data_IF_487487856287
#
_entry.id   IF_487487856287
#
_cell.length_a   1.000
_cell.length_b   1.000
_cell.length_c   1.000
_cell.angle_alpha   90.00
_cell.angle_beta   90.00
_cell.angle_gamma   90.00
#
_symmetry.space_group_name_H-M   'P 1'
#
loop_
_entity.id
_entity.type
_entity.pdbx_description
1 polymer ?
#
# COMPACT_ATOMS: atom_id res chain seq x y z
N UNK A 1 4.99 -8.58 0.69
CA UNK A 1 4.39 -9.35 1.62
C UNK A 1 3.63 -10.10 1.78
N UNK A 2 3.95 -11.58 1.23
CA UNK A 2 4.32 -12.96 1.90
C UNK A 2 5.08 -13.14 3.19
N UNK A 3 6.06 -12.57 3.11
CA UNK A 3 7.00 -12.08 3.84
C UNK A 3 6.18 -12.16 5.66
N UNK A 4 5.11 -10.95 5.76
CA UNK A 4 4.98 -10.98 6.87
C UNK A 4 3.75 -11.70 7.02
N UNK A 5 2.96 -12.66 6.93
CA UNK A 5 2.26 -14.08 7.15
C UNK A 5 3.20 -14.62 7.83
N UNK A 6 4.36 -15.27 7.10
CA UNK A 6 4.89 -16.05 7.69
C UNK A 6 6.03 -15.67 8.81
N UNK A 7 6.13 -14.35 8.84
CA UNK A 7 6.02 -14.10 10.16
C UNK A 7 5.22 -14.15 11.35
N UNK A 8 4.01 -13.67 10.73
CA UNK A 8 2.87 -14.25 12.44
C UNK A 8 2.87 -15.90 12.58
N UNK A 9 3.34 -16.48 11.94
CA UNK A 9 3.26 -18.38 11.98
C UNK A 9 4.38 -18.46 12.72
N UNK A 10 5.55 -17.82 12.77
CA UNK A 10 7.00 -18.27 13.48
C UNK A 10 6.99 -17.87 14.86
N UNK A 11 7.06 -18.52 15.77
CA UNK A 11 7.04 -18.61 17.37
C UNK A 11 8.27 -17.37 17.78
N UNK A 12 9.16 -17.10 17.15
CA UNK A 12 10.26 -16.47 17.17
C UNK A 12 9.82 -15.29 17.59
N UNK A 13 8.95 -14.95 16.45
CA UNK A 13 8.03 -13.55 16.65
C UNK A 13 6.74 -13.58 17.23
N UNK A 14 6.77 -14.32 18.04
CA UNK A 14 5.41 -14.25 19.22
C UNK A 14 5.51 -13.30 19.97
N UNK A 15 6.27 -12.58 20.85
CA UNK A 15 6.26 -11.76 22.04
C UNK A 15 6.70 -10.58 21.12
N UNK A 16 6.95 -10.18 19.58
CA UNK A 16 6.75 -8.66 19.09
C UNK A 16 5.65 -8.84 18.30
N UNK A 17 4.77 -10.00 17.69
CA UNK A 17 3.56 -10.09 17.04
C UNK A 17 2.26 -9.91 17.61
N UNK A 18 2.30 -10.70 19.05
CA UNK A 18 1.35 -11.24 19.84
C UNK A 18 1.19 -11.03 20.95
N UNK A 19 0.30 -11.16 21.50
CA UNK A 19 -0.89 -11.12 23.20
C UNK A 19 -1.40 -11.60 23.32
N UNK A 20 -1.17 -12.79 24.28
CA UNK A 20 -2.09 -13.81 24.55
C UNK A 20 -2.03 -14.89 23.52
N UNK A 21 -1.48 -15.05 22.37
CA UNK A 21 -1.36 -15.55 21.35
C UNK A 21 -1.98 -15.20 20.47
N UNK A 22 -2.14 -14.04 20.19
CA UNK A 22 -3.45 -13.19 19.39
C UNK A 22 -2.38 -12.13 18.80
N UNK A 23 -2.61 -12.05 17.39
CA UNK A 23 -1.77 -11.22 16.86
C UNK A 23 -2.42 -9.41 16.89
N UNK A 24 -1.27 -8.77 17.38
CA UNK A 24 -1.37 -7.47 18.06
C UNK A 24 -2.35 -6.62 16.98
N UNK A 25 -3.21 -5.82 17.57
CA UNK A 25 -4.43 -5.51 16.75
C UNK A 25 -4.09 -3.59 15.42
N UNK A 26 -3.12 -3.67 16.30
CA UNK A 26 -2.57 -2.24 15.40
C UNK A 26 -0.73 -2.28 15.26
N UNK A 27 -0.83 -2.56 13.96
CA UNK A 27 0.28 -2.46 13.08
C UNK A 27 0.97 -0.93 12.80
N UNK A 28 2.12 -0.77 12.83
CA UNK A 28 2.56 0.56 12.02
C UNK A 28 3.79 0.39 11.41
N UNK A 29 3.95 0.09 9.83
CA UNK A 29 5.15 -0.44 9.26
C UNK A 29 5.57 0.55 8.72
N UNK A 30 6.84 0.54 8.90
CA UNK A 30 7.66 1.69 8.50
C UNK A 30 8.79 0.90 6.80
N UNK A 31 8.20 1.78 5.77
CA UNK A 31 9.04 0.73 4.55
C UNK A 31 9.99 1.44 3.68
N UNK A 32 10.63 0.91 3.03
CA UNK A 32 11.83 1.78 2.47
C UNK A 32 11.02 2.61 1.54
N UNK A 33 9.95 2.27 0.49
CA UNK A 33 9.41 3.02 -0.49
C UNK A 33 9.59 2.49 -2.10
N UNK A 34 10.04 1.33 -2.15
CA UNK A 34 10.67 0.86 -3.09
C UNK A 34 9.33 0.36 -3.91
N UNK A 35 8.90 -0.02 -5.46
CA UNK A 35 7.51 -0.25 -6.21
C UNK A 35 7.21 -1.60 -5.30
N UNK A 36 7.88 -2.17 -4.57
CA UNK A 36 7.26 -3.59 -4.12
C UNK A 36 6.25 -3.10 -3.09
N UNK A 37 6.83 -2.08 -2.14
CA UNK A 37 6.61 -1.84 -0.62
C UNK A 37 5.95 0.07 -0.45
N UNK A 38 5.64 0.20 -1.81
CA UNK A 38 5.04 1.78 -1.39
C UNK A 38 3.57 1.82 -1.04
N UNK A 39 3.16 2.82 -0.59
CA UNK A 39 1.90 2.64 -0.25
C UNK A 39 0.60 3.35 -1.25
N UNK A 40 1.28 4.11 -2.64
CA UNK A 40 0.73 4.49 -3.09
C UNK A 40 0.11 3.67 -4.35
N UNK A 41 1.33 2.36 -4.84
CA UNK A 41 0.74 1.44 -5.66
C UNK A 41 -0.31 0.44 -5.57
N UNK A 42 -1.78 0.80 -6.20
CA UNK A 42 -2.92 -0.06 -5.78
C UNK A 42 -2.42 -1.87 -5.55
N UNK A 43 -1.50 -2.44 -5.98
CA UNK A 43 -1.22 -3.94 -6.06
C UNK A 43 -0.75 -3.89 -4.60
N UNK A 44 -0.06 -3.06 -3.80
CA UNK A 44 0.32 -2.75 -2.47
C UNK A 44 -0.77 -2.87 -1.86
N UNK A 45 -1.80 -1.35 -2.16
CA UNK A 45 -2.67 -1.39 -1.31
C UNK A 45 -3.51 -2.45 -1.03
N UNK A 46 -4.15 -3.29 -2.60
CA UNK A 46 -4.55 -4.47 -2.00
C UNK A 46 -4.28 -5.96 -1.17
N UNK A 47 -3.27 -5.73 -1.06
CA UNK A 47 -2.54 -6.75 -0.20
C UNK A 47 -2.66 -6.38 1.08
N UNK A 48 -1.99 -5.30 1.45
CA UNK A 48 -2.46 -4.53 2.86
C UNK A 48 -3.82 -4.06 3.61
N UNK A 49 -4.83 -4.49 2.15
CA UNK A 49 -6.53 -4.53 2.63
C UNK A 49 -6.38 -6.41 3.12
N UNK A 50 -5.98 -6.92 2.36
CA UNK A 50 -6.09 -8.74 2.41
C UNK A 50 -5.75 -8.77 3.83
N UNK A 51 -4.22 -8.39 3.80
CA UNK A 51 -3.44 -8.67 5.51
C UNK A 51 -4.50 -7.99 6.75
N UNK A 52 -5.08 -7.01 6.53
CA UNK A 52 -5.84 -6.23 7.24
C UNK A 52 -7.01 -7.04 7.59
N UNK A 53 -7.19 -7.72 6.74
CA UNK A 53 -9.04 -8.36 6.96
C UNK A 53 -8.40 -9.84 7.53
N UNK A 54 -7.59 -10.15 6.71
CA UNK A 54 -7.14 -11.99 7.72
C UNK A 54 -6.45 -11.85 8.90
N UNK A 55 -5.63 -10.62 9.67
CA UNK A 55 -5.49 -10.30 10.66
C UNK A 55 -6.12 -10.37 11.60
N UNK A 56 -7.33 -9.65 11.42
CA UNK A 56 -8.58 -8.89 12.26
C UNK A 56 -7.79 -7.81 13.02
N UNK A 57 -6.69 -7.02 11.80
CA UNK A 57 -6.49 -5.75 12.58
C UNK A 57 -7.49 -4.70 13.35
N UNK A 58 -7.07 -3.91 13.79
CA UNK A 58 -7.98 -2.74 14.62
C UNK A 58 -7.68 -1.62 13.63
N UNK A 59 -6.03 -1.62 13.38
CA UNK A 59 -5.69 -0.31 12.61
C UNK A 59 -4.07 -0.93 11.44
N UNK A 60 -4.25 -0.23 10.90
CA UNK A 60 -2.77 -0.99 9.89
C UNK A 60 -2.22 0.64 9.08
N UNK A 61 -1.39 1.02 9.71
CA UNK A 61 -0.28 2.34 8.68
C UNK A 61 0.77 1.67 8.05
N UNK A 62 0.66 1.95 6.57
CA UNK A 62 2.18 1.77 6.16
C UNK A 62 2.38 3.35 5.82
N UNK A 63 3.73 3.59 6.09
CA UNK A 63 4.54 4.48 5.70
C UNK A 63 5.83 4.41 5.12
N UNK A 64 6.49 5.44 4.20
CA UNK A 64 7.56 5.47 3.45
C UNK A 64 7.76 7.01 4.20
N UNK A 65 9.55 7.70 4.11
CA UNK A 65 10.00 8.70 4.06
C UNK A 65 9.69 9.35 3.04
N UNK A 66 9.66 10.77 3.15
CA UNK A 66 9.87 11.63 2.61
C UNK A 66 10.68 11.91 1.66
N UNK A 67 11.12 12.52 0.38
CA UNK A 67 12.34 13.10 -0.50
C UNK A 67 13.37 13.99 0.48
N UNK A 68 14.38 13.31 0.98
CA UNK A 68 15.19 14.68 1.32
C UNK A 68 15.33 14.42 2.66
N UNK A 69 14.45 12.81 3.38
CA UNK A 69 14.55 12.23 4.89
C UNK A 69 15.62 10.73 4.72
N UNK A 70 16.31 10.71 3.57
CA UNK A 70 16.97 9.38 3.50
C UNK A 70 17.99 9.14 4.71
N UNK A 71 18.90 9.53 4.94
CA UNK A 71 19.42 9.90 5.90
C UNK A 71 18.92 9.81 7.44
N UNK A 72 17.53 9.77 7.39
CA UNK A 72 16.74 9.52 8.63
C UNK A 72 15.99 8.30 8.56
N UNK A 73 15.88 7.28 7.06
CA UNK A 73 15.32 6.26 7.10
C UNK A 73 16.09 5.09 7.94
N UNK A 74 15.40 4.36 9.17
CA UNK A 74 16.00 3.53 9.57
C UNK A 74 16.17 2.29 8.52
N UNK A 75 14.91 2.00 8.16
CA UNK A 75 14.78 0.67 6.81
C UNK A 75 16.09 1.09 5.68
N UNK A 76 16.21 2.18 5.46
CA UNK A 76 17.80 2.48 4.39
C UNK A 76 18.61 2.17 4.87
N UNK A 77 18.76 2.50 6.17
CA UNK A 77 20.16 2.38 7.20
C UNK A 77 20.47 1.32 6.78
N UNK A 78 19.13 0.40 7.43
CA UNK A 78 19.10 -1.56 7.69
C UNK A 78 19.74 -1.62 6.64
N UNK A 79 19.22 -1.99 5.40
CA UNK A 79 19.36 -2.34 4.17
C UNK A 79 20.43 -2.00 3.64
N UNK A 80 21.26 -0.44 3.81
CA UNK A 80 22.80 -0.46 3.86
C UNK A 80 23.60 -1.29 4.16
N UNK A 81 23.63 -1.48 5.71
CA UNK A 81 24.13 -2.17 6.06
C UNK A 81 24.52 -3.59 5.52
N UNK A 82 23.39 -4.11 5.27
CA UNK A 82 23.09 -5.91 4.54
C UNK A 82 23.46 -5.57 3.11
N UNK A 83 23.52 -4.63 2.54
CA UNK A 83 23.89 -4.79 1.15
C UNK A 83 25.66 -4.09 1.26
N UNK A 84 26.26 -3.18 2.17
CA UNK A 84 27.45 -3.33 2.30
C UNK A 84 28.34 -4.90 2.40
N UNK A 85 27.81 -5.86 3.63
CA UNK A 85 28.11 -7.39 3.54
C UNK A 85 28.37 -7.95 2.42
N UNK A 86 27.59 -7.49 1.02
CA UNK A 86 27.15 -8.11 0.08
C UNK A 86 28.69 -7.32 -0.84
N UNK A 87 28.91 -6.46 -0.33
CA UNK A 87 30.14 -5.55 -1.68
C UNK A 87 31.20 -6.86 -1.85
N UNK A 88 31.37 -7.51 -3.50
CA UNK A 88 32.40 -8.15 -3.62
C UNK A 88 31.82 -9.57 -3.55
N UNK A 89 31.43 -9.90 -2.99
CA UNK A 89 30.38 -11.08 -2.79
C UNK A 89 30.08 -12.18 -4.82
N UNK A 90 30.67 -12.79 -5.17
CA UNK A 90 30.46 -13.19 -6.49
C UNK A 90 30.14 -15.19 -6.06
N UNK A 91 28.81 -15.27 -6.96
CA UNK A 91 27.64 -16.64 -6.40
C UNK A 91 27.98 -17.11 -7.88
N UNK A 92 28.10 -18.41 -7.92
CA UNK A 92 28.46 -19.54 -9.01
C UNK A 92 27.28 -19.30 -9.73
N UNK A 93 26.95 -18.95 -11.14
CA UNK A 93 25.50 -18.91 -11.95
C UNK A 93 25.49 -20.39 -11.91
N UNK A 94 25.96 -21.45 -12.22
CA UNK A 94 25.77 -22.58 -12.63
C UNK A 94 26.53 -23.60 -11.43
N UNK A 95 25.95 -23.49 -10.03
CA UNK A 95 26.27 -24.10 -9.11
C UNK A 95 26.36 -26.10 -9.62
N UNK A 96 24.58 -26.43 -10.29
CA UNK A 96 24.54 -27.74 -10.36
C UNK A 96 24.80 -27.92 -12.14
N UNK A 97 25.35 -26.95 -12.86
CA UNK A 97 25.17 -27.07 -14.24
C UNK A 97 24.57 -26.00 -14.99
N UNK A 98 25.32 -25.67 -16.51
CA UNK A 98 24.63 -24.53 -16.94
C UNK A 98 23.40 -24.89 -17.44
N UNK A 99 22.95 -23.86 -16.90
CA UNK A 99 20.89 -23.74 -17.52
C UNK A 99 20.53 -22.38 -18.33
N UNK A 100 22.19 -22.49 -19.28
CA UNK A 100 22.27 -21.28 -19.87
C UNK A 100 22.89 -21.93 -21.39
N UNK A 101 21.63 -21.33 -22.39
CA UNK A 101 22.88 -21.19 -23.82
C UNK A 101 23.77 -20.07 -24.07
N UNK A 102 24.35 -20.28 -25.39
CA UNK A 102 25.51 -19.36 -25.74
C UNK A 102 25.43 -17.64 -26.04
N UNK A 103 23.46 -17.88 -25.70
CA UNK A 103 23.66 -15.98 -25.57
C UNK A 103 22.62 -15.50 -24.29
N UNK A 104 23.15 -16.65 -23.44
CA UNK A 104 22.60 -16.19 -21.82
C UNK A 104 21.02 -16.54 -21.27
N UNK A 105 20.35 -17.05 -22.69
CA UNK A 105 18.74 -17.80 -22.35
C UNK A 105 18.35 -18.96 -21.64
N UNK A 106 17.58 -18.90 -20.78
CA UNK A 106 17.57 -19.79 -19.92
C UNK A 106 16.85 -21.78 -20.89
N UNK A 107 17.65 -22.57 -20.89
CA UNK A 107 17.06 -23.31 -21.78
C UNK A 107 16.75 -24.90 -21.00
N UNK A 108 17.21 -24.75 -19.44
CA UNK A 108 16.61 -25.68 -18.54
C UNK A 108 15.93 -24.63 -17.23
N UNK A 109 15.03 -24.99 -17.13
CA UNK A 109 13.56 -24.26 -16.17
C UNK A 109 14.46 -24.51 -14.80
N UNK A 110 14.06 -26.10 -14.53
CA UNK A 110 13.98 -26.66 -13.28
C UNK A 110 15.71 -26.20 -12.88
N UNK A 111 16.72 -26.71 -13.80
CA UNK A 111 18.25 -26.07 -13.66
C UNK A 111 18.63 -25.23 -12.72
N UNK A 112 17.69 -23.90 -13.63
CA UNK A 112 17.74 -22.62 -13.43
C UNK A 112 17.39 -22.01 -12.12
N UNK A 113 15.72 -23.39 -11.70
CA UNK A 113 15.72 -22.89 -10.38
C UNK A 113 16.16 -23.32 -9.38
N UNK A 114 17.24 -24.21 -9.38
CA UNK A 114 17.65 -25.25 -8.63
C UNK A 114 18.95 -24.46 -8.04
N UNK A 115 19.72 -23.44 -9.13
CA UNK A 115 21.10 -22.96 -9.12
C UNK A 115 20.37 -21.72 -8.48
N UNK A 116 19.53 -20.79 -8.91
CA UNK A 116 19.02 -19.96 -7.98
C UNK A 116 18.61 -20.54 -6.75
N UNK A 117 18.34 -21.00 -6.43
CA UNK A 117 17.49 -21.35 -4.67
C UNK A 117 19.18 -21.53 -4.09
N UNK A 118 20.07 -22.24 -4.59
CA UNK A 118 21.68 -21.77 -3.94
C UNK A 118 21.93 -20.82 -3.33
N UNK A 119 21.99 -20.15 -4.87
CA UNK A 119 22.15 -18.39 -4.58
C UNK A 119 21.51 -17.86 -2.90
N UNK A 120 20.48 -17.97 -3.37
CA UNK A 120 19.60 -17.64 -1.90
C UNK A 120 20.05 -18.22 -0.79
N UNK A 121 20.22 -19.22 -0.70
CA UNK A 121 20.42 -20.27 0.22
C UNK A 121 21.87 -19.85 0.96
N UNK A 122 22.57 -19.51 0.06
CA UNK A 122 24.16 -18.94 0.33
C UNK A 122 23.72 -17.69 1.34
N UNK A 123 23.40 -16.80 0.51
CA UNK A 123 22.67 -15.54 0.94
C UNK A 123 21.99 -15.10 2.22
N UNK A 124 21.41 -16.28 2.45
CA UNK A 124 21.21 -16.21 3.80
C UNK A 124 22.14 -16.81 4.96
N UNK A 125 22.47 -17.51 4.47
CA UNK A 125 23.79 -17.88 5.21
C UNK A 125 24.63 -16.59 5.15
N UNK A 126 24.94 -16.21 4.71
CA UNK A 126 25.93 -15.12 4.45
C UNK A 126 25.77 -14.29 5.65
N UNK A 127 24.12 -13.39 5.41
CA UNK A 127 23.59 -12.14 6.12
C UNK A 127 23.71 -12.65 7.38
N UNK A 128 23.06 -14.30 7.89
CA UNK A 128 23.26 -14.69 9.71
C UNK A 128 24.54 -14.87 10.31
N UNK A 129 25.49 -14.35 9.46
CA UNK A 129 26.58 -14.58 10.19
C UNK A 129 26.78 -13.26 11.12
N UNK A 130 26.53 -11.99 11.15
CA UNK A 130 27.01 -10.85 11.53
C UNK A 130 25.72 -10.08 12.33
N UNK A 131 25.29 -9.46 13.30
CA UNK A 131 24.73 -8.68 13.85
C UNK A 131 24.05 -7.83 12.98
N UNK A 132 22.73 -7.21 12.98
CA UNK A 132 22.23 -5.62 12.68
C UNK A 132 21.76 -5.23 14.00
N UNK A 133 22.76 -3.98 14.10
CA UNK A 133 22.40 -2.78 15.53
C UNK A 133 22.39 -4.19 16.74
N UNK A 134 23.31 -4.59 16.81
CA UNK A 134 23.61 -6.28 17.91
C UNK A 134 22.47 -6.89 18.01
N UNK A 135 21.51 -6.92 17.08
CA UNK A 135 20.49 -7.67 17.38
C UNK A 135 20.65 -8.92 16.14
N UNK A 136 20.88 -10.87 16.33
CA UNK A 136 20.45 -11.83 15.27
C UNK A 136 19.83 -11.48 14.10
N UNK A 137 20.38 -12.17 12.91
CA UNK A 137 20.05 -11.83 11.52
C UNK A 137 18.91 -13.21 11.40
N UNK A 138 17.75 -13.16 11.30
CA UNK A 138 17.27 -14.50 10.63
C UNK A 138 16.96 -14.79 9.67
N UNK A 139 16.91 -15.01 8.83
CA UNK A 139 16.90 -15.25 7.00
C UNK A 139 16.19 -16.75 6.48
N UNK A 140 15.31 -16.27 5.72
CA UNK A 140 15.00 -17.12 4.51
C UNK A 140 14.88 -17.18 3.58
N UNK A 141 15.39 -18.12 2.26
CA UNK A 141 14.73 -18.22 0.83
C UNK A 141 13.32 -19.03 1.01
N UNK A 142 13.50 -18.10 -0.01
CA UNK A 142 11.22 -18.15 -0.36
C UNK A 142 10.96 -18.10 -1.69
N UNK A 143 11.11 -19.66 -2.35
CA UNK A 143 10.57 -20.14 -3.69
C UNK A 143 8.89 -19.15 -3.34
N UNK A 144 9.42 -18.18 -4.81
CA UNK A 144 7.66 -16.92 -5.13
C UNK A 144 6.91 -17.95 -5.82
N UNK A 145 6.34 -18.72 -5.23
CA UNK A 145 4.99 -19.81 -5.98
C UNK A 145 3.62 -19.21 -5.24
N UNK A 146 3.14 -18.67 -4.05
CA UNK A 146 2.16 -18.61 -3.31
C UNK A 146 2.18 -17.09 -2.78
N UNK A 147 1.35 -16.32 -3.39
CA UNK A 147 0.51 -14.96 -2.70
C UNK A 147 -0.22 -15.64 -1.70
N UNK A 148 0.49 -15.16 -0.12
CA UNK A 148 -0.50 -15.05 0.69
C UNK A 148 -1.84 -14.09 0.41
N UNK A 149 -2.76 -14.81 1.24
CA UNK A 149 -4.60 -13.92 1.52
C UNK A 149 -4.94 -13.76 0.28
N UNK A 150 -4.68 -14.66 -1.34
CA UNK A 150 -5.17 -14.86 -2.19
C UNK A 150 -7.17 -15.24 -2.08
N UNK A 151 -6.92 -15.95 -0.74
CA UNK A 151 -8.23 -16.42 0.16
C UNK A 151 -9.34 -15.35 0.62
N UNK A 152 -8.73 -14.14 0.84
CA UNK A 152 -9.53 -13.39 1.72
C UNK A 152 -10.68 -12.84 0.67
N UNK A 153 -11.94 -13.12 1.13
CA UNK A 153 -13.23 -12.18 0.55
C UNK A 153 -13.44 -11.44 1.24
N UNK A 154 -14.21 -10.49 0.88
CA UNK A 154 -14.37 -8.95 0.88
C UNK A 154 -16.26 -8.94 0.74
N UNK A 155 -17.07 -8.51 1.65
CA UNK A 155 -18.36 -8.49 1.37
C UNK A 155 -18.46 -7.82 0.07
N UNK A 156 -19.14 -7.87 -0.04
CA UNK A 156 -19.76 -7.56 -1.58
C UNK A 156 -19.03 -7.61 -3.05
N UNK A 157 -18.14 -8.74 -2.85
CA UNK A 157 -17.39 -8.93 -4.01
C UNK A 157 -17.87 -9.50 -5.61
N UNK A 158 -19.08 -9.84 -5.25
CA UNK A 158 -19.75 -10.72 -6.09
C UNK A 158 -20.62 -10.07 -7.31
N UNK A 159 -19.93 -8.98 -7.49
CA UNK A 159 -20.46 -8.17 -8.71
C UNK A 159 -19.11 -7.35 -9.60
N UNK A 160 -17.97 -7.60 -9.20
CA UNK A 160 -17.02 -6.85 -9.59
C UNK A 160 -16.33 -8.19 -10.30
N UNK A 161 -16.71 -9.12 -11.16
CA UNK A 161 -16.16 -10.31 -12.42
C UNK A 161 -15.62 -9.80 -13.38
N UNK A 162 -13.78 -9.30 -12.84
CA UNK A 162 -12.79 -8.89 -14.06
C UNK A 162 -11.42 -8.68 -13.46
N UNK A 163 -11.01 -8.35 -12.25
CA UNK A 163 -9.48 -8.15 -12.15
C UNK A 163 -8.73 -8.74 -11.12
N UNK A 164 -7.31 -8.69 -10.86
CA UNK A 164 -6.63 -9.50 -9.85
C UNK A 164 -6.56 -9.01 -8.96
N UNK A 165 -7.64 -8.05 -8.33
CA UNK A 165 -8.43 -7.65 -6.82
C UNK A 165 -9.58 -8.19 -6.96
N UNK A 166 -9.48 -8.92 -5.52
CA UNK A 166 -11.24 -9.07 -4.67
C UNK A 166 -11.46 -8.19 -3.37
N UNK A 167 -10.71 -6.78 -3.69
CA UNK A 167 -11.43 -5.86 -2.68
C UNK A 167 -12.18 -5.07 -3.10
N UNK A 168 -13.32 -4.46 -2.68
CA UNK A 168 -14.38 -4.21 -3.61
C UNK A 168 -13.88 -2.28 -3.26
N UNK A 169 -14.49 -1.42 -4.31
CA UNK A 169 -13.89 0.06 -4.51
C UNK A 169 -14.67 0.85 -3.02
N UNK A 170 -16.24 0.15 -3.19
CA UNK A 170 -16.82 0.99 -2.01
C UNK A 170 -16.06 0.39 -0.16
N UNK A 171 -15.29 -1.01 -0.43
CA UNK A 171 -14.95 -1.11 1.03
C UNK A 171 -13.17 -0.44 1.02
N UNK A 172 -12.91 -0.34 0.26
CA UNK A 172 -11.50 0.76 0.02
C UNK A 172 -11.66 1.99 0.62
N UNK A 173 -12.87 2.64 0.30
CA UNK A 173 -12.97 4.15 0.58
C UNK A 173 -13.49 4.45 2.10
N UNK A 174 -14.34 3.21 2.48
CA UNK A 174 -14.79 3.39 4.07
C UNK A 174 -13.25 3.08 4.73
N UNK A 175 -12.49 2.18 4.73
CA UNK A 175 -11.75 1.59 5.60
C UNK A 175 -10.37 2.22 4.91
N UNK A 176 -9.77 2.53 3.99
CA UNK A 176 -8.46 3.42 3.68
C UNK A 176 -8.45 4.86 3.78
N UNK A 177 -7.22 5.44 3.73
CA UNK A 177 -7.26 6.62 3.43
C UNK A 177 -5.58 6.65 2.95
N UNK A 178 -5.77 7.11 1.47
CA UNK A 178 -4.38 7.01 1.13
C UNK A 178 -3.69 8.18 0.62
N UNK A 179 -2.41 8.53 0.96
CA UNK A 179 -1.48 9.70 0.91
C UNK A 179 0.06 9.55 -0.35
N UNK A 180 0.39 9.83 -0.33
CA UNK A 180 1.79 10.07 -1.26
C UNK A 180 2.83 8.91 -0.47
N UNK A 181 2.67 9.27 0.76
CA UNK A 181 3.40 8.83 1.41
C UNK A 181 3.48 8.04 2.99
N UNK A 182 1.71 7.47 3.06
CA UNK A 182 1.11 6.79 3.47
C UNK A 182 0.20 5.96 3.19
N UNK A 183 -0.56 4.81 3.60
CA UNK A 183 -1.48 4.52 3.53
C UNK A 183 -1.74 4.00 5.52
N UNK A 184 -3.39 4.28 5.23
CA UNK A 184 -3.67 4.21 6.66
C UNK A 184 -5.12 2.99 6.56
N UNK A 185 -5.50 1.94 7.15
CA UNK A 185 -6.49 1.15 7.35
C UNK A 185 -6.97 1.00 8.29
N UNK A 186 -8.03 1.20 8.84
CA UNK A 186 -9.09 0.90 9.97
C UNK A 186 -10.28 0.31 10.00
N UNK A 187 -10.69 -0.16 11.04
CA UNK A 187 -12.17 -0.60 11.11
C UNK A 187 -13.42 -0.01 10.93
N UNK A 188 -14.47 0.15 10.06
CA UNK A 188 -15.70 0.60 10.14
C UNK A 188 -16.25 0.43 10.99
N UNK A 189 -17.67 1.16 11.38
CA UNK A 189 -18.46 0.95 12.37
C UNK A 189 -19.61 0.02 12.24
N UNK A 190 -19.41 -0.27 11.13
CA UNK A 190 -20.46 -1.37 10.07
C UNK A 190 -20.06 -2.55 10.91
N UNK A 191 -20.97 -3.36 11.90
CA UNK A 191 -20.84 -4.77 12.24
C UNK A 191 -21.28 -5.87 11.08
N UNK A 192 -21.66 -5.69 9.98
CA UNK A 192 -21.52 -6.50 8.90
C UNK A 192 -20.61 -6.94 8.42
N UNK A 193 -19.83 -5.66 8.58
CA UNK A 193 -18.51 -5.23 7.73
C UNK A 193 -16.85 -5.79 8.59
N UNK A 194 -17.00 -5.22 9.85
CA UNK A 194 -15.94 -5.37 11.09
C UNK A 194 -16.45 -5.88 12.15
N UNK A 195 -15.54 -6.35 12.39
CA UNK A 195 -16.03 -6.78 13.91
C UNK A 195 -15.12 -5.63 15.00
N UNK A 196 -15.67 -6.06 16.50
CA UNK A 196 -15.31 -4.25 17.39
C UNK A 196 -14.39 -5.01 17.52
N UNK A 197 -13.24 -3.25 17.55
CA UNK A 197 -12.04 -3.03 17.74
C UNK A 197 -11.27 -3.52 19.32
N UNK A 198 -10.49 -4.36 18.80
CA UNK A 198 -9.96 -5.25 20.03
C UNK A 198 -8.81 -4.19 20.88
N UNK A 199 -8.31 -2.93 20.70
CA UNK A 199 -7.86 -2.03 21.33
C UNK A 199 -9.13 -0.64 21.49
N UNK A 200 -9.24 -0.58 22.66
CA UNK A 200 -10.59 0.70 22.44
C UNK A 200 -9.70 2.34 22.70
N UNK A 201 -8.39 2.15 23.53
CA UNK A 201 -7.99 3.27 23.81
C UNK A 201 -7.43 4.29 22.56
N UNK A 202 -6.59 3.37 21.63
CA UNK A 202 -6.42 3.63 20.71
C UNK A 202 -7.17 3.57 19.15
N UNK A 203 -8.86 3.26 19.47
CA UNK A 203 -9.43 3.54 18.30
C UNK A 203 -10.05 5.41 19.23
N UNK A 204 -10.46 5.48 20.09
CA UNK A 204 -10.77 7.02 21.09
C UNK A 204 -9.15 7.39 19.93
N UNK A 205 -8.54 7.51 20.50
CA UNK A 205 -7.09 8.11 20.02
C UNK A 205 -7.36 8.51 18.58
N UNK A 206 -7.54 7.73 17.93
CA UNK A 206 -7.57 7.39 15.91
C UNK A 206 -8.86 8.36 15.77
N UNK A 207 -9.84 8.72 16.58
CA UNK A 207 -11.01 9.82 16.86
C UNK A 207 -11.13 10.58 16.37
N UNK A 208 -10.02 11.42 17.67
CA UNK A 208 -9.34 12.35 17.27
C UNK A 208 -9.37 13.00 15.93
N UNK A 209 -8.88 12.41 15.07
CA UNK A 209 -8.55 12.55 13.40
C UNK A 209 -9.13 11.72 12.78
N UNK A 210 -10.49 11.73 12.75
CA UNK A 210 -10.87 10.72 11.62
C UNK A 210 -11.22 9.89 11.53
N UNK A 211 -10.61 8.73 12.77
CA UNK A 211 -10.12 7.71 12.49
C UNK A 211 -8.60 7.06 11.74
N UNK A 212 -7.74 8.10 11.75
CA UNK A 212 -6.47 8.31 10.79
C UNK A 212 -5.24 8.97 11.51
N UNK A 213 -4.00 8.45 11.15
CA UNK A 213 -2.62 8.98 11.80
C UNK A 213 -3.00 9.81 10.82
N UNK A 214 -2.10 11.55 10.99
CA UNK A 214 -1.94 12.78 10.62
C UNK A 214 -0.86 12.22 9.16
N UNK A 215 -1.34 13.09 8.02
CA UNK A 215 -0.29 12.58 7.19
C UNK A 215 1.47 13.03 7.60
N UNK A 216 2.20 12.85 6.52
CA UNK A 216 3.94 13.46 7.00
C UNK A 216 3.39 14.90 7.12
N UNK A 217 3.81 15.58 8.20
CA UNK A 217 3.91 16.54 8.14
C UNK A 217 5.38 17.62 8.32
N UNK A 218 5.33 18.71 7.78
CA UNK A 218 6.45 19.91 8.18
C UNK A 218 6.88 20.55 9.38
N UNK A 219 8.22 19.89 9.82
CA UNK A 219 8.67 20.28 11.26
C UNK A 219 9.51 22.36 10.95
N UNK A 220 9.57 22.26 12.45
CA UNK A 220 9.68 24.19 12.21
C UNK A 220 11.14 24.07 11.09
N UNK A 221 12.18 23.40 11.35
CA UNK A 221 12.88 23.15 11.09
C UNK A 221 13.38 23.05 9.67
N UNK A 222 11.96 22.81 9.04
CA UNK A 222 11.65 22.27 7.88
C UNK A 222 11.95 21.12 7.17
N UNK A 223 12.30 20.38 8.18
CA UNK A 223 12.50 18.91 7.88
C UNK A 223 11.11 18.42 7.75
N UNK A 224 10.86 17.30 7.32
CA UNK A 224 9.53 16.32 7.44
C UNK A 224 9.70 15.91 8.01
N UNK A 225 7.75 15.52 9.14
CA UNK A 225 8.34 14.10 10.56
C UNK A 225 7.18 13.29 9.80
N UNK A 226 7.26 12.18 9.98
CA UNK A 226 6.41 10.89 10.25
C UNK A 226 6.06 11.11 10.83
N UNK A 227 4.13 10.86 11.08
CA UNK A 227 3.66 10.91 12.52
C UNK A 227 4.48 10.38 13.71
N UNK A 228 4.94 8.76 13.35
CA UNK A 228 5.26 8.04 14.39
C UNK A 228 6.75 8.84 14.90
N UNK A 229 7.49 9.58 14.23
CA UNK A 229 8.70 10.75 15.07
C UNK A 229 7.96 11.87 15.45
N UNK A 230 6.54 12.32 15.16
CA UNK A 230 5.94 13.14 15.64
C UNK A 230 5.77 12.85 17.04
N UNK A 231 5.22 11.46 17.43
CA UNK A 231 4.35 11.00 18.74
C UNK A 231 5.64 10.68 19.62
N UNK A 232 7.05 10.21 18.91
CA UNK A 232 7.91 9.72 19.91
C UNK A 232 8.68 11.34 20.28
N UNK A 233 8.86 12.48 19.27
CA UNK A 233 9.30 13.69 19.59
C UNK A 233 8.71 15.12 20.19
N UNK A 234 7.47 15.07 19.64
CA UNK A 234 6.82 16.03 20.23
C UNK A 234 5.74 15.02 21.49
N UNK A 235 5.62 16.07 21.97
CA UNK A 235 5.00 15.65 23.65
C UNK A 235 3.24 16.14 23.32
N UNK A 236 2.52 15.06 23.83
CA UNK A 236 1.46 15.17 23.30
C UNK A 236 0.60 16.40 23.22
N UNK A 237 -0.22 16.43 22.35
CA UNK A 237 -0.55 18.04 21.13
C UNK A 237 -0.13 18.67 20.51
N UNK A 238 -0.01 17.94 19.48
CA UNK A 238 -0.89 18.94 18.51
C UNK A 238 -0.77 18.15 16.99
N UNK A 239 -1.79 17.07 17.30
CA UNK A 239 -1.58 15.95 15.40
C UNK A 239 -2.45 16.89 14.83
N UNK A 240 -1.93 17.63 13.07
CA UNK A 240 -2.21 17.96 13.06
C UNK A 240 -3.45 17.66 11.61
N UNK A 241 -4.48 18.18 12.38
CA UNK A 241 -5.73 17.53 11.22
C UNK A 241 -5.57 16.89 10.05
N UNK A 242 -6.27 15.78 9.66
CA UNK A 242 -5.96 15.39 8.54
C UNK A 242 -6.45 15.96 7.03
N UNK A 243 -6.77 16.99 7.23
CA UNK A 243 -6.43 17.68 5.66
C UNK A 243 -6.01 18.99 5.41
N UNK A 244 -4.71 18.82 6.52
CA UNK A 244 -3.29 19.17 5.96
C UNK A 244 -2.35 19.00 4.98
N UNK A 245 -2.39 19.46 3.72
CA UNK A 245 -1.86 19.57 2.62
C UNK A 245 -0.33 18.66 2.81
N UNK A 246 -0.08 17.40 2.29
CA UNK A 246 1.56 17.35 2.03
C UNK A 246 2.39 18.72 1.03
N UNK A 247 3.00 19.01 2.37
CA UNK A 247 4.03 20.28 1.45
C UNK A 247 4.94 19.84 0.36
N UNK A 248 4.61 18.58 0.29
CA UNK A 248 5.69 18.30 -1.03
C UNK A 248 5.18 18.05 -2.44
N UNK A 249 3.70 18.38 -2.42
CA UNK A 249 2.44 18.17 -3.54
C UNK A 249 2.75 19.87 -3.99
N UNK A 250 2.97 20.38 -4.91
CA UNK A 250 2.72 21.71 -5.77
C UNK A 250 1.06 21.77 -5.67
N UNK A 251 0.67 23.05 -5.61
CA UNK A 251 -0.64 23.21 -5.84
C UNK A 251 -1.37 23.32 -7.03
N UNK A 252 -0.54 23.28 -8.19
CA UNK A 252 -1.41 22.24 -9.48
C UNK A 252 -1.48 20.79 -9.57
N UNK A 253 -0.25 20.41 -8.49
CA UNK A 253 -0.39 18.52 -8.62
C UNK A 253 -1.28 18.05 -7.63
N UNK A 254 -1.77 18.98 -6.71
CA UNK A 254 -2.36 18.51 -5.60
C UNK A 254 -4.49 18.55 -6.29
N UNK A 255 -4.47 19.88 -6.83
CA UNK A 255 -5.54 19.75 -7.78
C UNK A 255 -5.50 18.60 -8.65
N UNK A 256 -4.53 18.55 -9.80
CA UNK A 256 -4.47 17.28 -10.44
C UNK A 256 -5.33 16.36 -9.55
N UNK A 257 -4.68 15.53 -8.79
CA UNK A 257 -4.82 14.56 -7.65
C UNK A 257 -5.90 14.31 -7.23
N UNK A 258 -7.06 15.66 -6.90
CA UNK A 258 -8.32 15.68 -6.87
C UNK A 258 -8.89 14.96 -7.41
N UNK A 259 -10.24 14.58 -6.87
CA UNK A 259 -11.90 13.84 -8.14
C UNK A 259 -11.66 15.92 -8.47
N UNK A 260 -12.06 15.76 -9.73
CA UNK A 260 -13.28 17.03 -10.14
C UNK A 260 -14.65 17.21 -9.68
N UNK A 261 -15.19 16.10 -9.59
CA UNK A 261 -16.68 15.83 -9.21
C UNK A 261 -16.80 16.04 -7.49
N UNK A 262 -16.16 15.43 -6.55
CA UNK A 262 -15.98 15.46 -5.29
C UNK A 262 -14.89 15.57 -4.42
N UNK A 263 -14.10 16.34 -5.21
CA UNK A 263 -12.99 17.48 -4.52
C UNK A 263 -12.35 16.34 -3.39
N UNK A 264 -11.89 14.57 -3.81
CA UNK A 264 -11.09 13.60 -2.75
C UNK A 264 -9.87 13.96 -3.51
N UNK A 265 -8.83 13.70 -2.61
CA UNK A 265 -7.57 13.60 -3.09
C UNK A 265 -7.24 12.22 -2.95
N UNK A 266 -6.62 11.81 -3.94
CA UNK A 266 -5.89 10.50 -4.07
C UNK A 266 -4.12 10.40 -4.37
N UNK A 267 -3.27 9.61 -4.20
CA UNK A 267 -1.89 9.48 -4.09
C UNK A 267 -1.09 9.20 -5.82
N UNK A 268 -2.42 9.26 -6.84
CA UNK A 268 -1.87 8.71 -8.45
C UNK A 268 -3.14 8.77 -8.89
N UNK A 269 -3.01 9.51 -10.20
CA UNK A 269 -3.63 9.60 -10.90
C UNK A 269 -4.23 8.17 -11.70
N UNK A 270 -4.29 7.14 -11.57
CA UNK A 270 -5.16 6.19 -11.51
C UNK A 270 -6.13 5.98 -10.92
N UNK A 271 -5.20 6.32 -9.41
CA UNK A 271 -6.68 6.08 -8.52
C UNK A 271 -7.79 7.01 -9.13
N UNK A 272 -7.49 8.29 -9.07
CA UNK A 272 -8.47 8.97 -9.47
C UNK A 272 -9.02 8.96 -10.06
N UNK A 273 -8.93 7.57 -11.35
CA UNK A 273 -9.66 7.49 -12.84
C UNK A 273 -10.31 6.42 -12.07
N UNK A 274 -10.06 5.08 -11.09
CA UNK A 274 -10.73 4.23 -10.54
C UNK A 274 -11.76 4.77 -9.68
N UNK A 275 -11.10 5.81 -9.37
CA UNK A 275 -12.56 6.50 -8.23
C UNK A 275 -14.23 7.00 -9.06
N UNK A 276 -13.35 7.74 -10.00
CA UNK A 276 -14.17 8.11 -10.91
C UNK A 276 -15.02 7.31 -12.01
N UNK A 277 -14.25 6.44 -12.24
CA UNK A 277 -15.15 5.24 -12.48
C UNK A 277 -16.38 4.96 -11.75
N UNK A 278 -15.79 4.64 -10.10
CA UNK A 278 -16.64 4.01 -9.72
C UNK A 278 -17.81 4.76 -8.79
N UNK A 279 -17.84 5.84 -8.28
CA UNK A 279 -18.32 6.82 -7.72
C UNK A 279 -18.95 7.74 -9.10
N UNK A 280 -18.60 7.78 -10.10
CA UNK A 280 -18.97 9.09 -10.75
C UNK A 280 -19.11 8.32 -12.47
N UNK A 281 -20.24 7.47 -12.38
CA UNK A 281 -19.93 6.89 -13.58
C UNK A 281 -20.75 7.55 -14.64
N UNK A 282 -20.05 8.12 -15.56
CA UNK A 282 -20.70 8.89 -16.75
C UNK A 282 -21.94 8.32 -17.23
N UNK A 283 -23.02 8.87 -16.81
CA UNK A 283 -24.30 8.49 -17.27
C UNK A 283 -24.33 8.62 -18.79
N UNK A 284 -23.72 7.30 -19.77
CA UNK A 284 -24.24 7.47 -21.13
C UNK A 284 -25.64 7.22 -21.41
N UNK A 285 -26.06 8.33 -21.53
CA UNK A 285 -27.30 8.70 -21.77
C UNK A 285 -27.36 8.27 -23.56
N UNK A 286 -28.32 7.81 -24.09
CA UNK A 286 -28.29 6.92 -25.46
C UNK A 286 -29.17 8.93 -25.87
N UNK A 287 -28.50 9.32 -26.76
CA UNK A 287 -29.00 10.41 -27.15
C UNK A 287 -30.85 9.98 -27.63
N UNK A 288 -31.60 10.95 -26.97
CA UNK A 288 -33.58 10.65 -27.35
C UNK A 288 -33.04 10.45 -29.20
N UNK A 289 -33.34 9.49 -29.66
CA UNK A 289 -33.93 9.58 -30.82
C UNK A 289 -35.12 10.80 -30.86
N UNK A 290 -34.28 11.95 -31.48
CA UNK A 290 -35.39 13.56 -32.12
C UNK A 290 -36.57 12.37 -32.78
N UNK A 291 -37.48 12.28 -32.55
CA UNK A 291 -38.92 12.29 -33.69
C UNK A 291 -38.96 13.08 -34.18
N UNK A 292 -38.55 12.66 -35.25
CA UNK A 292 -39.28 13.77 -36.46
C UNK A 292 -40.64 13.87 -36.23
N UNK A 293 -40.95 14.81 -35.71
CA UNK A 293 -42.25 15.29 -36.36
C UNK A 293 -42.03 16.21 -37.80
N UNK A 294 -43.06 15.76 -38.56
CA UNK A 294 -43.27 16.30 -39.88
C UNK A 294 -44.43 17.12 -39.28
N UNK A 295 -43.90 18.75 -39.39
CA UNK A 295 -45.17 19.52 -38.96
C UNK A 295 -45.44 20.03 -40.68
N UNK A 296 -45.67 19.25 -41.88
CA UNK A 296 -46.42 20.46 -43.17
C UNK A 296 -46.22 21.47 -42.47
N UNK A 297 -45.98 23.22 -42.79
CA UNK A 297 -47.16 23.86 -42.77
C UNK A 297 -46.57 25.20 -43.93
N UNK A 298 -47.27 25.56 -45.03
CA UNK A 298 -46.79 26.41 -46.22
C UNK A 298 -46.51 27.83 -45.65
N UNK A 299 -45.53 28.68 -46.06
CA UNK A 299 -45.63 29.61 -46.20
C UNK A 299 -45.95 30.83 -45.23
N UNK A 300 -44.88 32.01 -44.91
CA UNK A 300 -44.82 33.29 -45.39
C UNK A 300 -43.70 34.33 -45.36
N UNK A 301 -43.52 34.70 -46.59
CA UNK A 301 -41.78 35.62 -46.44
C UNK A 301 -42.83 37.03 -45.87
N UNK A 302 -41.71 37.53 -44.85
CA UNK A 302 -42.04 39.23 -44.94
C UNK A 302 -40.94 39.21 -43.89
N UNK A 303 -39.87 40.48 -44.83
CA UNK A 303 -38.97 41.21 -44.41
C UNK A 303 -38.80 42.16 -43.59
N UNK A 304 -38.07 42.76 -43.33
CA UNK A 304 -38.17 43.39 -41.81
C UNK A 304 -38.09 44.88 -42.27
N UNK A 305 -38.93 45.93 -41.14
CA UNK A 305 -38.32 47.28 -41.11
C UNK A 305 -38.71 48.58 -42.57
#
# INVERSE_FOLDING_TARGET
MNDLNSLTQNSHFDEILKVDGKIKPIWILLVDGGPDENPRHMKNIYQYCKMFHAFDLDYLSIRTHAPGQLAYNPVERSMSTLSQKLAGITLPINKFGSHLNSQGQVVDSELAMKNFRYAGEVLCTLWERDLIFGKPVITQYIDHKNTSFNDVIFPGSEKESNNESNVPWRWLENHTKMCTYSLDIKKCEDRSCCLPNRHEEAAILLAENNGFLPPVTKGKDRHFLNPLHILEYCDKLKIPRYNAHCHFISSSTYSYLCCSECNVYFPTLSIVAQHKKNQHPKRRGRPAKQKKVFTNSVDNFLVPA
#
